data_IF_084784898278
#
_entry.id   IF_084784898278
#
_cell.length_a   1.000
_cell.length_b   1.000
_cell.length_c   1.000
_cell.angle_alpha   90.00
_cell.angle_beta   90.00
_cell.angle_gamma   90.00
#
_symmetry.space_group_name_H-M   'P 1'
#
loop_
_entity.id
_entity.type
_entity.pdbx_description
1 polymer ?
#
# COMPACT_ATOMS: atom_id res chain seq x y z
N UNK A 1 -21.80 25.92 -9.76
CA UNK A 1 -20.62 26.44 -9.59
C UNK A 1 -20.56 25.81 -7.77
N UNK A 2 -20.85 26.16 -7.13
CA UNK A 2 -20.37 25.27 -5.16
C UNK A 2 -20.39 24.49 -5.19
N UNK A 3 -21.52 23.12 -5.90
CA UNK A 3 -22.13 21.70 -5.64
C UNK A 3 -20.69 21.25 -6.29
N UNK A 4 -20.67 21.52 -7.51
CA UNK A 4 -18.69 20.79 -7.74
C UNK A 4 -17.77 21.01 -6.81
N UNK A 5 -17.44 21.96 -6.30
CA UNK A 5 -16.78 22.17 -5.77
C UNK A 5 -16.80 21.64 -4.52
N UNK A 6 -17.76 21.22 -3.48
CA UNK A 6 -17.91 20.13 -2.27
C UNK A 6 -18.24 18.93 -3.07
N UNK A 7 -18.32 18.49 -3.67
CA UNK A 7 -18.39 17.27 -4.67
C UNK A 7 -16.87 16.92 -4.87
N UNK A 8 -16.24 17.59 -5.28
CA UNK A 8 -14.79 17.35 -5.66
C UNK A 8 -13.96 17.70 -3.90
N UNK A 9 -14.15 18.32 -3.23
CA UNK A 9 -13.50 18.06 -1.59
C UNK A 9 -13.89 16.86 -1.16
N UNK A 10 -15.31 16.13 -1.41
CA UNK A 10 -15.53 15.29 -0.72
C UNK A 10 -14.88 13.76 -1.34
N UNK A 11 -14.45 13.43 -2.77
CA UNK A 11 -13.75 12.94 -3.44
C UNK A 11 -12.44 13.34 -3.15
N UNK A 12 -11.85 13.88 -3.05
CA UNK A 12 -10.76 14.32 -2.51
C UNK A 12 -10.27 13.42 -0.88
N UNK A 13 -11.46 13.77 -0.17
CA UNK A 13 -11.34 14.10 1.25
C UNK A 13 -11.70 12.03 1.33
N UNK A 14 -12.27 11.54 0.47
CA UNK A 14 -12.45 10.00 0.57
C UNK A 14 -11.13 9.67 -0.57
N UNK A 15 -10.26 9.90 -0.98
CA UNK A 15 -9.05 9.31 -1.90
C UNK A 15 -8.05 8.91 -0.37
N UNK A 16 -8.32 10.53 -0.02
CA UNK A 16 -6.58 10.38 0.77
C UNK A 16 -6.96 9.70 1.98
N UNK A 17 -8.55 9.54 2.75
CA UNK A 17 -8.66 8.24 3.84
C UNK A 17 -8.29 7.49 3.47
N UNK A 18 -8.38 6.54 2.28
CA UNK A 18 -8.59 5.09 1.35
C UNK A 18 -6.73 4.88 1.37
N UNK A 19 -6.07 6.09 1.29
CA UNK A 19 -4.35 6.17 1.11
C UNK A 19 -4.47 6.10 2.30
N UNK A 20 -4.95 7.03 3.86
CA UNK A 20 -4.41 6.75 4.74
C UNK A 20 -4.50 4.94 5.27
N UNK A 21 -5.29 4.89 5.13
CA UNK A 21 -6.32 3.01 5.62
C UNK A 21 -4.99 2.10 4.81
N UNK A 22 -4.72 2.41 4.00
CA UNK A 22 -3.83 1.23 2.86
C UNK A 22 -2.35 1.74 3.63
N UNK A 23 -1.81 2.62 4.32
CA UNK A 23 -0.23 3.17 4.46
C UNK A 23 -0.51 2.31 5.86
N UNK A 24 -1.53 2.58 6.40
CA UNK A 24 -1.96 2.07 7.84
C UNK A 24 -1.71 0.60 8.03
N UNK A 25 -2.50 -0.12 7.21
CA UNK A 25 -2.30 -1.62 6.71
C UNK A 25 -0.77 -2.08 6.55
N UNK A 26 -0.59 -1.51 5.69
CA UNK A 26 0.99 -1.41 5.17
C UNK A 26 2.06 -0.93 6.32
N UNK A 27 1.89 -0.39 7.49
CA UNK A 27 2.61 -0.95 8.50
C UNK A 27 2.28 -1.85 9.97
N UNK A 28 1.02 -1.84 9.57
CA UNK A 28 0.74 -2.84 10.37
C UNK A 28 1.38 -3.87 9.95
N UNK A 29 0.92 -3.83 9.31
CA UNK A 29 2.16 -5.54 8.54
C UNK A 29 3.41 -5.66 8.45
N UNK A 30 4.42 -4.76 8.01
CA UNK A 30 5.51 -4.08 8.14
C UNK A 30 6.29 -4.47 9.78
N UNK A 31 4.99 -3.87 11.00
CA UNK A 31 5.54 -4.04 12.06
C UNK A 31 5.63 -5.30 12.65
N UNK A 32 4.23 -6.22 12.27
CA UNK A 32 4.13 -7.74 12.75
C UNK A 32 5.66 -8.04 12.44
N UNK A 33 5.92 -7.97 10.68
CA UNK A 33 7.07 -9.11 10.51
C UNK A 33 8.41 -8.63 10.98
N UNK A 34 8.25 -7.14 11.34
CA UNK A 34 9.72 -6.95 11.90
C UNK A 34 9.68 -7.36 13.83
N UNK A 35 8.74 -7.81 14.51
CA UNK A 35 8.50 -8.49 15.64
C UNK A 35 8.86 -10.01 15.37
N UNK A 36 8.25 -10.14 14.41
CA UNK A 36 8.48 -11.82 13.94
C UNK A 36 10.03 -12.14 13.73
N UNK A 37 10.62 -11.28 13.21
CA UNK A 37 12.03 -11.40 12.62
C UNK A 37 12.83 -11.26 13.99
N UNK A 38 12.32 -10.34 14.63
CA UNK A 38 13.22 -9.77 15.93
C UNK A 38 13.48 -11.07 17.06
N UNK A 39 12.34 -11.88 16.79
CA UNK A 39 12.14 -13.12 17.84
C UNK A 39 12.40 -14.12 17.45
N UNK A 40 12.82 -14.50 15.80
CA UNK A 40 13.37 -15.29 15.31
C UNK A 40 14.77 -15.30 15.25
N UNK A 41 15.21 -14.04 15.31
CA UNK A 41 16.80 -13.63 15.36
C UNK A 41 16.96 -14.05 17.17
N UNK A 42 16.62 -13.59 17.88
CA UNK A 42 16.74 -14.02 19.47
C UNK A 42 16.87 -15.10 19.62
N UNK A 43 15.83 -16.44 19.02
CA UNK A 43 15.66 -17.54 19.44
C UNK A 43 17.01 -18.18 18.84
N UNK A 44 17.16 -18.29 17.48
CA UNK A 44 18.47 -18.67 16.72
C UNK A 44 19.56 -18.13 17.37
N UNK A 45 20.16 -16.86 18.30
CA UNK A 45 20.95 -16.26 19.40
C UNK A 45 21.16 -17.32 20.55
N UNK A 46 19.97 -17.60 21.23
CA UNK A 46 19.75 -18.33 22.10
C UNK A 46 19.92 -19.95 22.00
N UNK A 47 19.68 -20.13 21.05
CA UNK A 47 19.81 -21.84 20.61
C UNK A 47 21.50 -22.10 19.87
N UNK A 48 22.13 -21.04 19.42
CA UNK A 48 23.34 -20.87 19.12
C UNK A 48 24.07 -21.88 19.26
N UNK A 49 24.47 -22.41 20.08
CA UNK A 49 25.30 -22.85 20.89
C UNK A 49 24.83 -24.72 20.37
N UNK A 50 23.75 -24.85 20.95
CA UNK A 50 23.62 -26.36 20.42
C UNK A 50 23.07 -26.92 19.00
N UNK A 51 22.74 -25.67 18.43
CA UNK A 51 22.50 -25.81 16.56
C UNK A 51 23.98 -26.53 16.04
N UNK A 52 23.75 -27.27 14.77
CA UNK A 52 24.89 -27.91 14.51
C UNK A 52 24.67 -26.64 12.64
N UNK A 53 26.18 -27.09 11.81
CA UNK A 53 25.98 -26.01 10.42
C UNK A 53 25.04 -26.03 9.30
N UNK A 54 23.67 -27.54 9.78
CA UNK A 54 22.47 -27.56 8.64
C UNK A 54 21.52 -26.66 9.46
N UNK A 55 21.45 -26.94 10.64
CA UNK A 55 20.77 -26.37 11.44
C UNK A 55 20.63 -24.87 11.51
N UNK A 56 21.87 -23.93 11.49
CA UNK A 56 22.18 -22.79 11.43
C UNK A 56 21.54 -22.16 9.76
N UNK A 57 21.97 -23.40 8.86
CA UNK A 57 21.45 -22.31 7.31
C UNK A 57 20.45 -22.56 7.30
N UNK A 58 19.37 -23.79 7.80
CA UNK A 58 17.85 -23.73 7.55
C UNK A 58 17.11 -22.64 8.53
N UNK A 59 17.42 -22.10 9.56
CA UNK A 59 17.00 -20.99 10.80
C UNK A 59 17.51 -19.76 9.70
N UNK A 60 18.71 -19.82 8.93
CA UNK A 60 19.42 -17.95 8.30
C UNK A 60 18.33 -18.27 6.92
N UNK A 61 17.99 -19.24 6.18
CA UNK A 61 17.36 -18.83 5.21
C UNK A 61 15.84 -19.00 5.85
N UNK A 62 14.97 -19.37 6.74
CA UNK A 62 13.83 -18.41 7.24
C UNK A 62 13.68 -17.38 7.62
N UNK A 63 14.59 -16.74 8.34
CA UNK A 63 14.83 -15.47 8.55
C UNK A 63 14.54 -14.72 7.09
N UNK A 64 15.31 -14.96 6.63
CA UNK A 64 15.52 -14.39 4.94
C UNK A 64 13.91 -14.63 4.33
N UNK A 65 13.55 -15.28 4.75
CA UNK A 65 12.23 -15.45 4.00
C UNK A 65 10.98 -14.60 4.91
N UNK A 66 11.15 -14.75 6.32
CA UNK A 66 10.44 -14.05 6.64
C UNK A 66 10.50 -12.71 6.21
N UNK A 67 11.62 -12.22 5.76
CA UNK A 67 12.12 -10.93 5.74
C UNK A 67 11.94 -9.96 4.32
N UNK A 68 11.39 -11.15 3.43
CA UNK A 68 11.07 -10.85 1.55
C UNK A 68 9.53 -10.34 1.52
N UNK A 69 8.51 -10.11 2.60
CA UNK A 69 7.04 -9.72 2.07
C UNK A 69 7.41 -8.24 2.52
N UNK A 70 8.45 -7.58 3.54
CA UNK A 70 8.73 -6.18 3.78
C UNK A 70 9.07 -5.52 2.77
N UNK A 71 10.37 -6.20 1.99
CA UNK A 71 10.78 -5.49 1.11
C UNK A 71 9.77 -5.10 -0.24
N UNK A 72 9.12 -6.62 -0.50
CA UNK A 72 7.86 -6.23 -1.40
C UNK A 72 7.04 -5.07 -1.08
N UNK A 73 6.48 -4.50 0.15
CA UNK A 73 5.88 -3.78 0.84
C UNK A 73 6.54 -2.14 0.17
N UNK A 74 7.90 -1.93 -0.01
CA UNK A 74 8.53 -0.81 -0.09
C UNK A 74 8.14 0.03 -1.17
N UNK A 75 7.89 -0.50 -2.57
CA UNK A 75 7.54 0.36 -3.59
C UNK A 75 6.20 0.62 -3.50
N UNK A 76 5.04 -0.50 -2.92
CA UNK A 76 3.80 0.22 -3.16
C UNK A 76 3.54 1.21 -2.49
N UNK A 77 4.41 1.05 -0.56
CA UNK A 77 4.69 2.58 0.44
C UNK A 77 5.09 3.91 -0.92
N UNK A 78 6.10 3.85 -0.97
CA UNK A 78 6.74 4.75 -1.71
C UNK A 78 5.55 5.77 -2.64
N UNK A 79 5.19 4.59 -3.33
CA UNK A 79 3.37 5.28 -4.19
C UNK A 79 2.49 5.96 -3.78
N UNK A 80 1.88 5.32 -2.49
CA UNK A 80 1.41 5.67 -1.38
C UNK A 80 1.32 6.83 -0.80
N UNK A 81 2.47 6.72 0.10
CA UNK A 81 3.39 8.48 0.17
C UNK A 81 3.73 9.45 -0.89
N UNK A 82 3.73 9.29 -2.02
CA UNK A 82 3.55 10.32 -2.60
C UNK A 82 2.10 10.82 -3.11
N UNK A 83 1.40 9.82 -3.51
CA UNK A 83 -0.35 9.87 -3.66
C UNK A 83 -0.76 10.92 -2.69
N UNK A 84 -0.63 9.99 -1.68
CA UNK A 84 -0.90 11.41 0.24
C UNK A 84 -0.94 12.71 0.11
N UNK A 85 0.46 12.83 -0.66
CA UNK A 85 0.52 14.36 -1.23
C UNK A 85 -0.39 14.88 -2.10
N UNK A 86 -0.24 14.62 -3.36
CA UNK A 86 -0.78 14.88 -4.31
C UNK A 86 -1.61 14.21 -5.08
N UNK A 87 -3.04 13.35 -5.17
CA UNK A 87 -3.50 12.12 -5.44
C UNK A 87 -3.72 12.07 -6.62
N UNK A 88 -4.27 13.46 -7.05
CA UNK A 88 -4.71 13.72 -8.95
C UNK A 88 -4.24 15.31 -8.87
N UNK A 89 -3.89 15.50 -9.95
CA UNK A 89 -3.54 17.23 -10.85
C UNK A 89 -5.07 17.70 -11.45
N UNK A 90 -5.56 16.49 -12.49
CA UNK A 90 -6.62 16.96 -12.97
C UNK A 90 -7.60 15.78 -12.83
N UNK A 91 -9.02 16.76 -13.25
CA UNK A 91 -10.29 15.60 -13.70
C UNK A 91 -10.98 16.43 -15.38
N UNK A 92 -11.41 14.99 -15.67
CA UNK A 92 -11.78 15.10 -17.39
C UNK A 92 -13.15 14.43 -17.67
N UNK A 93 -14.45 15.08 -17.63
CA UNK A 93 -15.40 14.71 -18.33
C UNK A 93 -15.62 14.30 -19.28
N UNK A 94 -15.79 12.44 -19.54
CA UNK A 94 -15.78 12.06 -20.66
C UNK A 94 -17.01 12.03 -21.11
N UNK A 95 -17.88 12.59 -21.89
CA UNK A 95 -19.22 12.38 -22.92
C UNK A 95 -18.96 11.03 -23.93
N UNK A 96 -19.57 10.23 -23.54
CA UNK A 96 -19.76 9.07 -24.71
C UNK A 96 -21.26 9.64 -25.65
N UNK A 97 -20.48 9.85 -27.11
CA UNK A 97 -21.75 10.25 -27.27
C UNK A 97 -22.82 9.07 -28.43
N UNK A 98 -22.44 7.76 -27.81
CA UNK A 98 -23.42 6.82 -27.91
C UNK A 98 -24.21 6.56 -26.84
N UNK A 99 -23.93 6.81 -25.37
CA UNK A 99 -24.34 7.05 -24.22
C UNK A 99 -24.57 7.93 -24.13
N UNK A 100 -25.50 8.36 -23.38
CA UNK A 100 -25.67 9.87 -22.62
C UNK A 100 -25.36 9.83 -21.36
N UNK A 101 -24.09 9.25 -21.24
CA UNK A 101 -23.30 9.37 -19.54
C UNK A 101 -22.10 9.70 -19.78
N UNK A 102 -21.90 10.87 -18.69
CA UNK A 102 -21.09 11.39 -18.28
C UNK A 102 -20.37 10.86 -17.40
N UNK A 103 -18.92 10.41 -17.62
CA UNK A 103 -18.11 10.00 -16.49
C UNK A 103 -16.75 10.89 -16.46
N UNK A 104 -16.31 11.29 -15.05
CA UNK A 104 -15.59 11.66 -14.91
C UNK A 104 -14.17 11.08 -14.44
N UNK A 105 -12.90 11.68 -15.01
CA UNK A 105 -11.51 10.26 -15.03
C UNK A 105 -10.84 11.51 -13.94
N UNK A 106 -9.97 11.10 -13.52
CA UNK A 106 -8.82 11.74 -12.75
C UNK A 106 -7.29 11.07 -12.94
N UNK A 107 -6.65 11.93 -13.29
CA UNK A 107 -5.16 11.91 -13.36
C UNK A 107 -4.27 12.27 -12.15
N UNK A 108 -3.50 11.37 -11.96
CA UNK A 108 -2.26 11.67 -11.35
C UNK A 108 -0.89 10.73 -11.48
N UNK A 109 0.10 11.23 -10.45
CA UNK A 109 1.15 10.70 -10.96
C UNK A 109 1.58 8.54 -10.78
N UNK A 110 0.52 8.79 -9.30
CA UNK A 110 0.37 6.71 -10.15
C UNK A 110 -1.12 6.45 -9.95
N UNK A 111 -1.00 5.36 -10.62
CA UNK A 111 -2.35 4.38 -10.16
C UNK A 111 -3.31 4.59 -8.99
N UNK A 112 -3.79 4.75 -8.58
CA UNK A 112 -4.54 4.40 -7.40
C UNK A 112 -6.07 3.35 -7.52
N UNK A 113 -6.03 2.27 -6.81
CA UNK A 113 -7.18 1.24 -7.45
C UNK A 113 -7.39 0.99 -5.71
N UNK A 114 -8.65 0.79 -5.00
CA UNK A 114 -9.17 0.14 -3.99
C UNK A 114 -8.99 -1.45 -4.76
N UNK A 115 -9.07 -2.23 -3.08
CA UNK A 115 -9.14 -4.02 -3.05
C UNK A 115 -10.61 -4.74 -3.80
N UNK A 116 -11.42 -3.78 -3.48
CA UNK A 116 -12.71 -4.07 -4.10
C UNK A 116 -12.83 -3.34 -5.75
N UNK A 117 -13.47 -4.47 -6.18
CA UNK A 117 -13.88 -4.01 -7.75
C UNK A 117 -14.67 -2.66 -7.78
N UNK A 118 -14.47 -1.31 -7.61
CA UNK A 118 -15.15 -0.55 -7.50
C UNK A 118 -14.04 0.21 -9.01
N UNK A 119 -14.80 1.73 -9.21
CA UNK A 119 -14.15 2.67 -10.04
C UNK A 119 -12.38 2.98 -9.67
N UNK A 120 -11.84 3.19 -10.77
CA UNK A 120 -10.12 3.47 -9.77
C UNK A 120 -10.63 4.83 -9.10
N UNK A 121 -10.07 5.01 -8.40
CA UNK A 121 -10.12 6.52 -7.31
C UNK A 121 -8.97 7.47 -8.02
N UNK A 122 -7.31 7.61 -8.99
CA UNK A 122 -6.73 8.11 -9.82
C UNK A 122 -6.30 7.34 -10.79
#
# INVERSE_FOLDING_TARGET
MLADKNQELDRLSGCLERIDVNLHQIGARLGGDRHEIKDAHEHMWEHRPDMDHIDKSVMCQSIDQMSRPSLSLRAPRAKLEKLRKSPYFAGFDFRRTDRNETETYYIGIHDFRDEEPREPWV
#
